data_IF_376376815309
#
_entry.id   IF_376376815309
#
_cell.length_a   1.000
_cell.length_b   1.000
_cell.length_c   1.000
_cell.angle_alpha   90.00
_cell.angle_beta   90.00
_cell.angle_gamma   90.00
#
_symmetry.space_group_name_H-M   'P 1'
#
loop_
_entity.id
_entity.type
_entity.pdbx_description
1 polymer ?
#
# COMPACT_ATOMS: atom_id res chain seq x y z
N UNK A 1 -9.24 44.33 21.02
CA UNK A 1 -7.98 43.16 21.05
C UNK A 1 -8.83 42.34 19.89
N UNK A 2 -7.48 41.98 19.01
CA UNK A 2 -8.01 41.36 18.01
C UNK A 2 -8.77 40.56 17.93
N UNK A 3 -9.26 40.74 16.53
CA UNK A 3 -10.69 39.80 15.49
C UNK A 3 -10.02 38.63 14.90
N UNK A 4 -10.38 37.29 15.72
CA UNK A 4 -10.22 35.96 14.74
C UNK A 4 -11.59 36.01 13.81
N UNK A 5 -11.77 36.27 12.30
CA UNK A 5 -12.96 35.53 11.56
C UNK A 5 -11.88 35.96 10.39
N UNK A 6 -11.25 34.45 9.89
CA UNK A 6 -10.88 34.17 9.06
C UNK A 6 -11.49 33.12 8.49
N UNK A 7 -12.53 33.68 7.93
CA UNK A 7 -13.69 32.96 6.58
C UNK A 7 -13.28 32.91 5.22
N UNK A 8 -12.20 31.43 5.34
CA UNK A 8 -11.85 31.18 3.97
C UNK A 8 -12.71 30.61 2.98
N UNK A 9 -13.78 31.05 1.92
CA UNK A 9 -14.01 30.24 1.03
C UNK A 9 -13.12 29.70 -0.25
N UNK A 10 -13.60 28.51 0.08
CA UNK A 10 -12.59 27.81 -1.23
C UNK A 10 -13.65 27.49 -1.99
N UNK A 11 -13.61 28.03 -3.31
CA UNK A 11 -14.00 27.79 -4.66
C UNK A 11 -13.21 26.94 -5.53
N UNK A 12 -13.67 25.63 -5.94
CA UNK A 12 -13.17 24.84 -6.67
C UNK A 12 -13.03 25.54 -7.96
N UNK A 13 -12.58 25.68 -9.07
CA UNK A 13 -12.92 26.16 -10.14
C UNK A 13 -12.61 25.48 -11.13
N UNK A 14 -13.13 24.34 -11.52
CA UNK A 14 -13.09 23.37 -13.43
C UNK A 14 -12.22 22.45 -12.42
N UNK A 15 -12.89 20.94 -13.78
CA UNK A 15 -11.93 19.79 -13.76
C UNK A 15 -11.55 20.16 -15.15
N UNK A 16 -10.04 19.74 -15.22
CA UNK A 16 -9.48 19.31 -16.17
C UNK A 16 -8.34 18.38 -15.70
N UNK A 17 -8.00 17.18 -16.68
CA UNK A 17 -7.14 15.82 -16.36
C UNK A 17 -5.69 16.30 -16.14
N UNK A 18 -5.46 16.41 -14.87
CA UNK A 18 -4.22 16.86 -14.76
C UNK A 18 -3.88 16.51 -12.90
N UNK A 19 -2.52 15.74 -12.91
CA UNK A 19 -2.55 15.66 -11.50
C UNK A 19 -2.22 16.95 -10.55
N UNK A 20 -2.62 17.94 -10.64
CA UNK A 20 -2.34 19.43 -10.34
C UNK A 20 -3.84 19.84 -9.77
N UNK A 21 -3.94 20.38 -8.79
CA UNK A 21 -5.29 21.30 -8.80
C UNK A 21 -5.02 22.98 -8.20
N UNK A 22 -5.44 23.79 -9.50
CA UNK A 22 -4.97 24.88 -9.01
C UNK A 22 -5.84 25.77 -8.29
N UNK A 23 -4.96 25.75 -6.93
CA UNK A 23 -5.47 26.42 -5.64
C UNK A 23 -5.49 28.41 -5.95
N UNK A 24 -6.41 29.21 -5.93
CA UNK A 24 -6.69 30.77 -6.08
C UNK A 24 -6.70 30.70 -4.63
N UNK A 25 -5.95 31.32 -3.91
CA UNK A 25 -6.59 32.21 -3.13
C UNK A 25 -6.56 33.74 -3.32
N UNK A 26 -7.68 34.24 -3.00
CA UNK A 26 -7.94 35.16 -2.80
C UNK A 26 -7.74 36.00 -1.37
N UNK A 27 -6.45 36.71 -0.77
CA UNK A 27 -6.44 37.34 0.26
C UNK A 27 -7.54 38.57 0.44
N UNK A 28 -8.99 38.42 1.12
CA UNK A 28 -9.74 39.48 1.30
C UNK A 28 -9.44 40.29 1.90
N UNK A 29 -8.46 41.69 2.16
CA UNK A 29 -8.18 42.75 3.75
C UNK A 29 -9.66 43.22 3.39
N UNK A 30 -10.56 43.34 4.07
CA UNK A 30 -12.05 44.04 4.64
C UNK A 30 -11.67 45.07 5.38
N UNK A 31 -11.34 46.36 4.63
CA UNK A 31 -11.15 47.12 5.71
C UNK A 31 -10.89 48.80 5.09
N UNK A 32 -9.76 48.88 3.92
CA UNK A 32 -9.99 50.01 3.25
C UNK A 32 -10.01 50.05 2.04
N UNK A 33 -10.62 51.75 1.36
CA UNK A 33 -10.64 51.83 -0.22
C UNK A 33 -9.51 51.61 -1.11
N UNK A 34 -9.63 50.81 -1.85
CA UNK A 34 -7.77 51.19 -2.44
C UNK A 34 -7.23 50.03 -3.01
N UNK A 35 -7.31 48.78 -2.36
CA UNK A 35 -6.37 48.13 -2.56
C UNK A 35 -6.89 47.22 -3.77
N UNK A 36 -6.05 46.67 -4.98
CA UNK A 36 -5.80 46.53 -6.14
C UNK A 36 -5.69 44.72 -5.73
N UNK A 37 -6.23 44.05 -6.33
CA UNK A 37 -6.22 42.71 -6.37
C UNK A 37 -4.71 42.03 -6.94
N UNK A 38 -4.15 40.96 -6.22
CA UNK A 38 -2.80 40.63 -6.61
C UNK A 38 -2.96 39.36 -6.24
N UNK A 39 -3.31 38.48 -7.15
CA UNK A 39 -3.46 37.02 -7.21
C UNK A 39 -2.06 36.43 -7.51
N UNK A 40 -1.35 35.94 -6.84
CA UNK A 40 -0.02 35.12 -7.22
C UNK A 40 -0.69 33.31 -7.57
N UNK A 41 -0.52 32.64 -8.29
CA UNK A 41 -0.74 31.66 -8.78
C UNK A 41 0.32 30.44 -8.20
N UNK A 42 0.22 29.46 -7.64
CA UNK A 42 0.89 28.22 -7.26
C UNK A 42 0.36 27.18 -7.78
N UNK A 43 0.94 25.96 -8.62
CA UNK A 43 1.34 24.92 -8.65
C UNK A 43 1.65 23.78 -7.65
N UNK A 44 0.30 23.17 -6.65
CA UNK A 44 0.52 22.22 -5.30
C UNK A 44 0.14 20.73 -5.92
N UNK A 45 0.93 20.26 -5.38
CA UNK A 45 0.41 18.41 -5.76
C UNK A 45 -0.67 18.54 -4.54
N UNK A 46 -1.84 17.53 -4.98
CA UNK A 46 -3.35 17.43 -4.47
C UNK A 46 -2.84 17.15 -2.97
N UNK A 47 -1.85 16.30 -2.35
CA UNK A 47 -1.05 15.83 -0.95
C UNK A 47 -0.49 17.43 0.01
N UNK A 48 -0.65 18.30 -0.49
CA UNK A 48 0.08 19.27 0.42
C UNK A 48 -0.83 20.31 0.92
N UNK A 49 -1.96 20.17 0.75
CA UNK A 49 -3.50 20.44 1.48
C UNK A 49 -3.56 20.39 3.28
N UNK A 50 -2.79 19.37 3.70
CA UNK A 50 -2.89 18.96 4.81
C UNK A 50 -1.86 19.07 5.44
N UNK A 51 -2.36 19.77 6.83
CA UNK A 51 -1.93 21.02 7.91
C UNK A 51 -1.25 19.97 8.49
N UNK A 52 -0.21 20.19 8.75
CA UNK A 52 1.52 19.69 9.96
C UNK A 52 0.63 20.06 11.52
N UNK A 53 0.21 18.69 11.95
CA UNK A 53 0.71 18.62 13.52
C UNK A 53 1.09 16.72 13.80
N UNK A 54 2.53 16.52 14.50
CA UNK A 54 2.93 15.57 14.24
C UNK A 54 2.14 13.76 14.43
N UNK A 55 1.85 13.41 13.66
CA UNK A 55 1.53 11.77 13.95
C UNK A 55 2.65 10.69 12.58
N UNK A 56 2.95 9.72 12.90
CA UNK A 56 3.86 8.67 12.34
C UNK A 56 2.38 8.98 10.99
N UNK A 57 2.98 9.78 9.57
CA UNK A 57 1.94 9.57 8.95
C UNK A 57 1.99 8.00 8.18
N UNK A 58 1.03 6.70 9.11
CA UNK A 58 0.80 5.83 8.38
C UNK A 58 -0.29 6.06 6.93
N UNK A 59 0.59 5.93 5.55
CA UNK A 59 -0.23 6.10 4.67
C UNK A 59 -1.06 4.29 4.77
N UNK A 60 -1.90 4.64 4.51
CA UNK A 60 -2.75 2.96 4.44
C UNK A 60 -3.90 3.47 3.08
N UNK A 61 -3.89 2.66 2.39
CA UNK A 61 -4.74 2.81 0.93
C UNK A 61 -5.67 1.31 0.92
N UNK A 62 -6.27 0.92 -0.10
CA UNK A 62 -7.38 -0.05 -0.11
C UNK A 62 -7.80 0.30 -1.96
N UNK A 63 -7.95 -1.19 -2.14
CA UNK A 63 -8.27 -1.12 -3.09
C UNK A 63 -8.84 -2.56 -4.05
N UNK A 64 -9.78 -3.53 -4.92
CA UNK A 64 -9.90 -4.16 -5.06
C UNK A 64 -9.19 -4.76 -6.04
N UNK A 65 -8.85 -6.18 -5.58
CA UNK A 65 -8.08 -6.85 -7.11
C UNK A 65 -8.94 -8.04 -7.53
N UNK A 66 -9.07 -8.55 -8.92
CA UNK A 66 -9.66 -9.78 -9.14
C UNK A 66 -8.12 -10.47 -8.98
N UNK A 67 -8.17 -11.55 -7.92
CA UNK A 67 -7.34 -12.97 -7.78
C UNK A 67 -8.02 -13.65 -8.79
N UNK A 68 -6.65 -14.32 -8.90
CA UNK A 68 -6.76 -15.86 -9.66
C UNK A 68 -5.44 -16.71 -9.27
N UNK A 69 -5.78 -18.31 -9.22
CA UNK A 69 -5.06 -18.91 -9.06
C UNK A 69 -4.39 -18.65 -7.67
N UNK A 70 -5.16 -18.57 -6.76
CA UNK A 70 -5.08 -18.14 -5.22
C UNK A 70 -3.50 -17.74 -5.34
N UNK A 71 -3.20 -16.76 -5.77
CA UNK A 71 -2.23 -15.26 -5.32
C UNK A 71 -2.44 -14.78 -5.97
N UNK A 72 -1.86 -13.84 -5.04
CA UNK A 72 -1.07 -12.30 -4.99
C UNK A 72 0.06 -11.81 -5.10
N UNK A 73 0.67 -11.44 -5.18
CA UNK A 73 1.95 -10.73 -5.24
C UNK A 73 2.21 -9.15 -5.51
N UNK A 74 3.60 -8.80 -4.19
CA UNK A 74 4.14 -7.76 -4.36
C UNK A 74 5.35 -7.49 -5.42
N UNK A 75 5.82 -6.92 -6.11
CA UNK A 75 6.47 -6.71 -7.52
C UNK A 75 7.34 -5.38 -7.36
N UNK A 76 8.68 -5.70 -8.06
CA UNK A 76 9.30 -4.24 -8.59
C UNK A 76 8.27 -4.04 -10.00
N UNK A 77 7.76 -2.89 -10.12
CA UNK A 77 7.05 -2.30 -11.44
C UNK A 77 8.03 -2.38 -12.87
N UNK A 78 9.54 -2.12 -12.65
CA UNK A 78 10.18 -2.89 -13.04
C UNK A 78 10.90 -3.95 -13.22
N UNK A 79 10.63 -5.09 -12.83
CA UNK A 79 10.67 -6.83 -12.79
C UNK A 79 9.95 -7.42 -13.88
N UNK A 80 10.89 -7.64 -15.01
CA UNK A 80 10.72 -8.86 -15.84
C UNK A 80 10.13 -10.29 -15.25
N UNK A 81 9.15 -10.35 -15.73
CA UNK A 81 8.51 -11.63 -15.51
C UNK A 81 7.80 -11.82 -14.10
N UNK A 82 6.99 -10.66 -13.42
CA UNK A 82 6.75 -10.29 -12.42
C UNK A 82 6.10 -11.68 -11.16
N UNK A 83 6.13 -12.85 -11.51
CA UNK A 83 5.35 -14.06 -11.00
C UNK A 83 6.62 -15.08 -11.02
N UNK A 84 6.61 -16.10 -9.49
CA UNK A 84 7.44 -16.73 -8.95
C UNK A 84 7.30 -17.92 -9.79
N UNK A 85 7.73 -18.84 -9.52
CA UNK A 85 7.77 -20.32 -9.60
C UNK A 85 7.07 -20.58 -8.22
N UNK A 86 6.33 -21.68 -8.45
CA UNK A 86 5.45 -22.61 -7.26
C UNK A 86 6.18 -23.58 -7.26
N UNK A 87 6.77 -24.54 -5.97
CA UNK A 87 7.12 -25.56 -5.93
C UNK A 87 5.53 -26.39 -4.93
N UNK A 88 5.79 -27.55 -4.90
CA UNK A 88 4.39 -27.98 -3.69
C UNK A 88 4.95 -27.35 -2.13
N UNK A 89 6.61 -27.44 -2.14
CA UNK A 89 6.87 -26.83 -0.90
C UNK A 89 6.63 -25.60 -0.71
N UNK A 90 6.19 -24.68 -1.79
CA UNK A 90 6.31 -23.16 -1.82
C UNK A 90 4.63 -23.09 -1.56
N UNK A 91 4.08 -24.22 -2.54
CA UNK A 91 2.77 -23.69 -1.87
C UNK A 91 2.12 -24.38 -0.41
N UNK A 92 2.52 -25.36 0.21
CA UNK A 92 2.47 -25.52 1.59
C UNK A 92 3.40 -24.31 2.45
N UNK A 93 4.13 -24.19 2.39
CA UNK A 93 4.74 -22.49 3.16
C UNK A 93 4.10 -21.33 2.81
N UNK A 94 3.09 -21.32 2.07
CA UNK A 94 2.20 -20.54 1.72
C UNK A 94 2.53 -19.11 1.15
N UNK A 95 3.88 -19.08 0.59
CA UNK A 95 4.51 -18.02 0.17
C UNK A 95 5.70 -18.56 -1.24
N UNK A 96 6.00 -17.54 -2.16
CA UNK A 96 7.52 -17.93 -2.91
C UNK A 96 7.68 -16.42 -3.06
N UNK A 97 9.28 -16.58 -3.02
CA UNK A 97 10.34 -15.17 -2.98
C UNK A 97 11.50 -15.47 -3.45
N UNK A 98 11.63 -14.34 -4.54
CA UNK A 98 13.19 -13.88 -4.82
C UNK A 98 13.02 -12.39 -5.09
N UNK A 99 14.60 -11.83 -5.20
CA UNK A 99 14.66 -10.60 -5.02
C UNK A 99 13.58 -9.71 -6.00
N UNK A 100 13.31 -8.73 -5.69
CA UNK A 100 12.03 -7.57 -6.49
C UNK A 100 10.47 -8.31 -6.71
N UNK A 101 10.15 -9.66 -6.02
CA UNK A 101 8.73 -10.50 -6.13
C UNK A 101 8.88 -11.40 -5.27
N UNK A 102 7.65 -10.78 -4.32
CA UNK A 102 7.35 -11.60 -3.19
C UNK A 102 5.52 -12.42 -3.58
N UNK A 103 5.54 -13.63 -3.35
CA UNK A 103 4.03 -13.62 -4.00
C UNK A 103 3.34 -14.61 -3.29
N UNK A 104 2.44 -14.80 -2.25
CA UNK A 104 1.39 -15.25 -1.14
C UNK A 104 0.16 -15.55 -1.79
N UNK A 105 0.21 -17.03 -0.95
CA UNK A 105 -1.12 -18.10 -1.29
C UNK A 105 -2.07 -17.33 -0.66
N UNK A 106 -3.42 -16.68 -1.19
CA UNK A 106 -4.57 -16.73 -0.14
C UNK A 106 -5.36 -17.85 -0.20
N UNK A 107 -6.49 -17.59 0.64
CA UNK A 107 -7.55 -18.02 1.31
C UNK A 107 -8.66 -18.51 0.02
N UNK A 108 -8.95 -17.93 -0.25
CA UNK A 108 -9.86 -17.87 -2.00
C UNK A 108 -9.20 -18.33 -2.76
N UNK A 109 -9.67 -18.52 -3.75
CA UNK A 109 -8.56 -19.47 -5.04
C UNK A 109 -8.72 -18.47 -5.77
N UNK A 110 -9.89 -17.73 -5.90
CA UNK A 110 -10.28 -16.73 -6.89
C UNK A 110 -11.57 -16.12 -6.87
N UNK A 111 -11.54 -14.53 -7.29
CA UNK A 111 -12.42 -13.86 -7.05
C UNK A 111 -12.18 -12.48 -6.64
N UNK A 112 -12.81 -11.53 -6.04
CA UNK A 112 -12.27 -10.24 -5.66
C UNK A 112 -12.37 -10.66 -4.21
N UNK A 113 -10.80 -9.53 -4.06
CA UNK A 113 -10.24 -8.88 -3.09
C UNK A 113 -10.36 -7.92 -3.06
N UNK A 114 -10.65 -7.30 -1.44
CA UNK A 114 -10.05 -6.11 -1.26
C UNK A 114 -8.53 -6.37 -0.25
N UNK A 115 -7.97 -5.33 -1.37
CA UNK A 115 -6.46 -5.15 -0.50
C UNK A 115 -6.02 -4.45 -0.13
N UNK A 116 -5.53 -4.56 1.65
CA UNK A 116 -5.61 -2.74 2.35
C UNK A 116 -3.55 -2.86 2.47
N UNK A 117 -3.36 -1.81 2.15
CA UNK A 117 -1.57 -1.58 2.04
C UNK A 117 -1.43 -0.65 3.30
N UNK A 118 -0.90 -0.70 4.08
CA UNK A 118 0.26 -0.13 5.25
C UNK A 118 1.41 -0.06 4.68
N UNK A 119 1.80 1.35 5.05
CA UNK A 119 3.20 1.95 5.34
C UNK A 119 3.88 2.37 5.97
N UNK A 120 5.46 2.07 6.31
CA UNK A 120 6.12 2.53 7.59
C UNK A 120 5.55 2.73 8.85
N UNK A 121 4.84 1.62 9.27
CA UNK A 121 4.39 1.71 10.75
C UNK A 121 5.92 0.92 11.46
N UNK A 122 6.09 1.44 12.60
CA UNK A 122 6.90 1.31 13.39
C UNK A 122 6.99 0.42 14.12
N UNK A 123 5.72 -0.53 14.72
CA UNK A 123 5.33 -1.98 14.72
C UNK A 123 3.90 -2.00 14.83
N UNK A 124 3.89 -2.66 13.86
CA UNK A 124 2.41 -3.81 13.08
C UNK A 124 1.42 -3.78 14.36
N UNK A 125 0.75 -3.83 15.08
CA UNK A 125 -0.38 -4.49 15.85
C UNK A 125 -0.64 -5.65 15.23
N UNK A 126 -0.24 -6.79 15.76
CA UNK A 126 -0.45 -8.30 14.89
C UNK A 126 -2.40 -8.13 14.90
N UNK A 127 -2.83 -8.26 14.50
CA UNK A 127 -4.54 -7.85 14.34
C UNK A 127 -5.24 -9.67 15.04
N UNK A 128 -5.75 -9.28 16.23
CA UNK A 128 -6.19 -10.83 16.40
C UNK A 128 -7.09 -11.60 15.70
N UNK A 129 -7.78 -10.89 14.75
CA UNK A 129 -8.42 -12.04 13.77
C UNK A 129 -7.76 -12.24 12.47
N UNK A 130 -6.63 -12.35 12.16
CA UNK A 130 -5.73 -12.29 10.90
C UNK A 130 -5.90 -13.77 10.95
N UNK A 131 -5.69 -14.79 10.03
CA UNK A 131 -5.84 -16.97 10.49
C UNK A 131 -4.60 -17.45 9.88
N UNK A 132 -3.97 -16.07 9.21
CA UNK A 132 -2.33 -16.54 8.55
C UNK A 132 -2.07 -15.32 8.05
N UNK A 133 -0.51 -15.40 8.59
CA UNK A 133 0.03 -14.36 8.81
C UNK A 133 1.62 -14.35 8.35
N UNK A 134 2.51 -14.26 7.25
CA UNK A 134 3.48 -14.52 6.46
C UNK A 134 4.60 -13.34 6.75
N UNK A 135 5.96 -13.06 6.88
CA UNK A 135 6.49 -11.97 7.08
C UNK A 135 7.96 -12.43 6.02
N UNK A 136 8.39 -11.71 5.20
CA UNK A 136 9.42 -11.85 4.48
C UNK A 136 10.04 -10.60 3.91
N UNK A 137 11.30 -10.50 3.52
CA UNK A 137 12.27 -9.37 3.28
C UNK A 137 12.06 -9.16 1.62
N UNK A 138 11.52 -7.49 2.41
CA UNK A 138 11.75 -6.96 0.57
C UNK A 138 11.90 -5.67 0.71
N UNK A 139 12.87 -5.27 -0.97
CA UNK A 139 13.46 -4.35 -0.82
C UNK A 139 12.43 -3.35 -2.40
N UNK A 140 11.94 -2.38 -1.72
CA UNK A 140 11.55 -1.17 -2.59
C UNK A 140 12.37 -0.53 -3.26
N UNK A 141 12.02 -0.51 -4.84
CA UNK A 141 13.32 -0.15 -5.50
C UNK A 141 13.44 1.42 -5.51
N UNK A 142 14.26 2.03 -5.96
CA UNK A 142 14.71 3.53 -5.53
C UNK A 142 13.76 4.21 -6.31
N UNK A 143 13.31 4.02 -7.17
CA UNK A 143 11.65 4.82 -7.71
C UNK A 143 10.99 4.76 -6.83
N UNK A 144 10.59 4.05 -5.66
CA UNK A 144 9.72 3.58 -5.12
C UNK A 144 8.23 3.09 -5.85
N UNK A 145 8.44 3.09 -7.18
CA UNK A 145 6.86 2.17 -7.65
C UNK A 145 7.11 0.19 -7.51
N UNK A 146 6.20 0.21 -6.98
CA UNK A 146 5.88 -1.46 -6.63
C UNK A 146 4.65 -1.70 -7.37
N UNK A 147 4.35 -2.80 -7.94
CA UNK A 147 2.84 -3.52 -8.05
C UNK A 147 2.59 -4.43 -6.89
N UNK A 148 0.96 -4.32 -6.79
CA UNK A 148 0.10 -5.18 -6.28
C UNK A 148 -1.17 -6.00 -6.79
N UNK A 149 -0.34 -7.13 -7.30
CA UNK A 149 -1.36 -7.73 -8.62
C UNK A 149 -1.42 -9.53 -8.63
N UNK A 150 -2.22 -10.33 -8.62
CA UNK A 150 -2.50 -11.18 -9.42
C UNK A 150 -2.36 -11.19 -10.70
N UNK A 151 -2.38 -12.52 -11.57
CA UNK A 151 -2.11 -12.96 -13.04
C UNK A 151 -3.27 -11.98 -13.63
N UNK A 152 -4.48 -11.49 -13.49
CA UNK A 152 -5.52 -11.20 -14.27
C UNK A 152 -5.52 -9.36 -14.37
N UNK A 153 -4.85 -8.88 -12.63
CA UNK A 153 -5.41 -7.65 -12.40
C UNK A 153 -4.24 -7.03 -11.22
N UNK A 154 -3.82 -6.04 -11.71
CA UNK A 154 -2.54 -5.16 -10.55
C UNK A 154 -3.11 -3.85 -10.43
N UNK A 155 -2.59 -3.34 -9.48
CA UNK A 155 -2.27 -1.92 -8.72
C UNK A 155 -0.88 -1.23 -8.73
N UNK A 156 -0.58 0.33 -9.43
CA UNK A 156 0.54 0.36 -8.64
C UNK A 156 0.69 1.30 -7.44
N UNK A 157 1.83 1.26 -6.86
CA UNK A 157 1.87 1.92 -5.87
C UNK A 157 2.87 2.25 -5.45
N UNK A 158 3.13 4.04 -4.51
CA UNK A 158 4.00 4.22 -4.57
C UNK A 158 4.53 4.07 -2.70
N UNK A 159 5.77 3.41 -2.60
CA UNK A 159 6.64 2.80 -1.06
C UNK A 159 7.64 3.64 -1.14
N UNK A 160 7.71 3.96 0.12
CA UNK A 160 9.59 4.64 -0.31
C UNK A 160 10.34 3.84 -0.17
N UNK A 161 11.34 4.26 -0.80
CA UNK A 161 12.64 3.48 -1.16
C UNK A 161 13.28 2.47 0.24
N UNK A 162 13.70 1.37 0.06
CA UNK A 162 13.84 0.92 1.35
C UNK A 162 14.27 -0.85 1.46
N UNK A 163 14.55 -1.37 2.68
CA UNK A 163 14.12 -2.67 3.29
C UNK A 163 13.33 -2.56 4.27
N UNK A 164 12.24 -3.38 4.23
CA UNK A 164 11.22 -3.82 4.81
C UNK A 164 11.36 -5.23 4.81
N UNK A 165 10.65 -5.83 6.43
CA UNK A 165 9.46 -7.18 6.54
C UNK A 165 8.12 -6.72 5.99
N UNK A 166 7.99 -7.27 4.99
CA UNK A 166 7.05 -7.32 4.58
C UNK A 166 5.92 -8.23 4.94
N UNK A 167 4.63 -8.06 5.37
CA UNK A 167 3.75 -8.79 6.04
C UNK A 167 3.13 -9.06 5.61
N UNK A 168 1.99 -9.88 4.92
CA UNK A 168 1.07 -10.31 4.38
C UNK A 168 -0.13 -11.39 5.56
N UNK A 169 -1.29 -10.48 5.81
CA UNK A 169 -2.33 -11.14 6.54
C UNK A 169 -3.11 -11.56 5.53
N UNK A 170 -3.87 -12.55 6.10
CA UNK A 170 -5.20 -13.31 5.44
C UNK A 170 -6.57 -12.62 6.58
N UNK A 171 -7.76 -12.93 6.34
CA UNK A 171 -8.68 -13.11 6.96
C UNK A 171 -9.77 -14.23 6.58
N UNK A 172 -10.40 -14.73 7.92
CA UNK A 172 -11.47 -15.31 7.48
C UNK A 172 -12.27 -15.21 6.60
N UNK A 173 -12.70 -15.76 5.21
CA UNK A 173 -13.53 -14.92 4.35
C UNK A 173 -15.21 -15.26 5.05
N UNK A 174 -15.75 -13.81 4.93
CA UNK A 174 -17.17 -13.36 5.10
C UNK A 174 -18.33 -13.65 4.24
N UNK A 175 -19.15 -14.19 4.80
CA UNK A 175 -19.97 -14.78 3.53
C UNK A 175 -20.75 -13.36 2.69
N UNK A 176 -20.78 -13.44 1.62
CA UNK A 176 -21.23 -12.15 0.66
C UNK A 176 -20.26 -11.02 0.61
N UNK A 177 -19.26 -11.08 1.18
CA UNK A 177 -18.04 -9.87 0.69
C UNK A 177 -16.69 -10.43 0.44
N UNK A 178 -15.94 -9.43 -0.13
CA UNK A 178 -14.67 -9.89 -0.79
C UNK A 178 -14.00 -10.27 0.18
N UNK A 179 -13.27 -11.26 -0.30
CA UNK A 179 -12.22 -11.80 0.83
C UNK A 179 -10.96 -10.64 1.01
N UNK A 180 -10.19 -10.69 2.02
CA UNK A 180 -9.84 -9.68 2.23
C UNK A 180 -8.41 -9.96 2.88
N UNK A 181 -7.32 -8.87 1.97
CA UNK A 181 -5.48 -9.47 2.68
C UNK A 181 -5.02 -8.28 2.84
N UNK A 182 -4.31 -7.99 3.67
CA UNK A 182 -3.30 -6.55 3.76
C UNK A 182 -1.89 -6.71 4.21
N UNK A 183 -1.52 -6.10 3.21
CA UNK A 183 -0.16 -5.51 3.10
C UNK A 183 0.61 -4.92 4.02
N UNK A 184 1.67 -5.27 5.21
CA UNK A 184 2.38 -3.58 5.96
C UNK A 184 4.05 -3.76 5.92
N UNK A 185 4.59 -2.82 5.43
CA UNK A 185 5.71 -2.62 4.76
C UNK A 185 6.46 -2.19 6.19
N UNK A 186 6.69 -2.66 6.82
CA UNK A 186 7.30 -2.38 8.40
C UNK A 186 9.03 -2.12 8.31
N UNK A 187 9.26 -1.01 8.17
CA UNK A 187 10.77 -0.60 7.99
C UNK A 187 11.85 -1.15 9.16
N UNK A 188 12.75 -2.33 8.26
CA UNK A 188 13.57 -3.16 9.00
C UNK A 188 14.99 -3.65 8.63
N UNK A 189 15.57 -2.62 9.08
CA UNK A 189 17.32 -2.99 8.00
C UNK A 189 17.68 -4.80 7.95
N UNK A 190 17.35 -5.65 8.63
CA UNK A 190 17.73 -7.23 8.97
C UNK A 190 16.21 -7.64 8.84
N UNK A 191 15.36 -8.04 7.92
CA UNK A 191 14.28 -8.59 7.46
C UNK A 191 14.77 -9.85 7.59
N UNK A 192 13.71 -11.19 8.05
CA UNK A 192 14.07 -12.34 7.87
C UNK A 192 12.38 -13.28 8.11
N UNK A 193 12.47 -14.24 6.92
CA UNK A 193 11.50 -14.61 6.61
C UNK A 193 10.75 -15.37 7.95
N UNK A 194 9.68 -15.68 7.69
CA UNK A 194 8.60 -16.05 9.13
C UNK A 194 7.19 -16.53 8.87
N UNK A 195 6.96 -17.70 9.23
CA UNK A 195 5.23 -17.78 9.36
C UNK A 195 4.89 -17.50 10.73
N UNK A 196 4.58 -16.26 11.05
CA UNK A 196 4.27 -15.79 12.57
C UNK A 196 2.33 -16.47 12.81
N UNK A 197 1.76 -16.77 11.56
CA UNK A 197 0.60 -17.65 11.93
C UNK A 197 0.30 -18.24 10.63
N UNK A 198 -0.25 -19.72 11.13
CA UNK A 198 -0.45 -20.64 10.14
C UNK A 198 -1.87 -21.06 10.58
N UNK A 199 -2.79 -21.09 9.21
CA UNK A 199 -4.14 -21.67 9.57
C UNK A 199 -3.53 -23.36 9.16
N UNK A 200 -4.98 -23.67 9.03
CA UNK A 200 -4.89 -25.67 8.83
C UNK A 200 -4.30 -25.70 7.41
N UNK A 201 -4.13 -24.57 6.55
CA UNK A 201 -3.78 -25.13 5.16
C UNK A 201 -2.40 -25.11 5.22
N UNK A 202 -1.48 -24.14 5.55
CA UNK A 202 -0.33 -24.35 5.86
C UNK A 202 0.69 -25.26 6.38
N UNK A 203 1.57 -25.95 5.77
CA UNK A 203 2.23 -26.53 6.71
C UNK A 203 3.45 -26.26 6.55
N UNK A 204 4.29 -25.94 7.82
CA UNK A 204 5.42 -25.08 8.43
C UNK A 204 6.63 -26.54 8.42
N UNK A 205 5.96 -27.88 8.84
CA UNK A 205 6.98 -28.64 9.16
C UNK A 205 8.14 -29.38 8.33
N UNK A 206 9.00 -27.97 8.20
CA UNK A 206 10.17 -28.22 7.35
C UNK A 206 10.99 -26.88 7.11
N UNK A 207 12.16 -27.01 6.72
CA UNK A 207 12.92 -26.05 6.36
C UNK A 207 12.06 -24.91 5.18
N UNK A 208 12.46 -24.01 5.98
CA UNK A 208 11.06 -22.88 4.81
C UNK A 208 12.33 -22.75 3.59
N UNK A 209 11.75 -22.68 2.23
CA UNK A 209 12.53 -22.03 0.64
C UNK A 209 12.42 -20.98 0.52
N UNK A 210 13.61 -20.54 0.84
CA UNK A 210 13.90 -19.01 0.86
C UNK A 210 13.94 -18.07 -0.48
N UNK A 211 14.26 -18.87 -1.55
CA UNK A 211 14.40 -18.48 -2.96
C UNK A 211 13.67 -19.19 -4.15
N UNK A 212 13.51 -19.02 -5.36
CA UNK A 212 12.65 -19.08 -6.50
C UNK A 212 13.09 -18.79 -7.53
N UNK A 213 12.98 -18.98 -9.18
CA UNK A 213 12.83 -18.06 -10.22
C UNK A 213 11.50 -17.66 -10.32
N UNK A 214 11.95 -16.58 -11.54
CA UNK A 214 10.77 -16.41 -12.41
C UNK A 214 9.93 -17.78 -12.66
N UNK A 215 8.69 -17.20 -13.28
CA UNK A 215 7.88 -18.47 -13.57
C UNK A 215 8.03 -18.78 -15.64
#
# INVERSE_FOLDING_TARGET
>A
MARSAMCQHLQSVGCDNSDFVRLQIELFCSGLPGAQRGGTTFLVPRWLTGSNQGCPMISSVEFPILVSYSQVTVFDHSTEGPFNQWTSAHVAQGFSWRPGSAAFRTIAESGPHLVTVIVDTIEGEQPADAIRVIEVPFEAPNDGVIEIGSISDSSLLEVPPGTYSLRFECYQPLSGQPARVRFLFLRKANPSFCIVRADPELNSEGQLLLTTSAA
#
